data_IF_123018218612
#
_entry.id   IF_123018218612
#
_cell.length_a   1.000
_cell.length_b   1.000
_cell.length_c   1.000
_cell.angle_alpha   90.00
_cell.angle_beta   90.00
_cell.angle_gamma   90.00
#
_symmetry.space_group_name_H-M   'P 1'
#
loop_
_entity.id
_entity.type
_entity.pdbx_description
1 polymer ?
#
# COMPACT_ATOMS: atom_id res chain seq x y z
N UNK A 1 5.31 4.58 16.03
CA UNK A 1 4.63 3.33 15.21
C UNK A 1 5.24 2.27 15.04
N UNK A 2 6.67 1.90 15.11
CA UNK A 2 7.24 1.12 14.84
C UNK A 2 7.47 -0.33 15.87
N UNK A 3 7.46 0.51 17.53
CA UNK A 3 7.42 -0.64 18.41
C UNK A 3 6.52 -1.74 18.55
N UNK A 4 4.88 -1.52 18.69
CA UNK A 4 3.99 -2.22 18.75
C UNK A 4 3.93 -3.38 17.62
N UNK A 5 4.65 -2.74 16.12
CA UNK A 5 4.49 -3.94 15.07
C UNK A 5 5.75 -4.96 15.46
N UNK A 6 6.58 -4.62 15.77
CA UNK A 6 7.95 -5.51 16.39
C UNK A 6 7.45 -6.03 17.28
N UNK A 7 7.26 -5.87 18.41
CA UNK A 7 6.36 -6.76 19.31
C UNK A 7 6.01 -7.54 18.63
N UNK A 8 4.94 -7.42 17.89
CA UNK A 8 3.96 -8.47 17.28
C UNK A 8 4.10 -9.03 16.57
N UNK A 9 5.83 -9.20 16.21
CA UNK A 9 6.15 -9.52 14.48
C UNK A 9 5.57 -8.95 13.56
N UNK A 10 4.78 -8.23 12.89
CA UNK A 10 4.08 -8.12 12.31
C UNK A 10 4.99 -7.31 11.02
N UNK A 11 5.01 -7.67 9.62
CA UNK A 11 6.08 -7.38 8.77
C UNK A 11 5.86 -5.84 8.74
N UNK A 12 7.00 -5.42 8.20
CA UNK A 12 6.80 -3.45 7.93
C UNK A 12 6.90 -3.43 6.61
N UNK A 13 6.80 -4.09 5.89
CA UNK A 13 6.85 -4.14 4.30
C UNK A 13 6.09 -5.36 3.63
N UNK A 14 5.26 -4.77 2.32
CA UNK A 14 4.49 -6.22 1.90
C UNK A 14 5.54 -7.37 1.29
N UNK A 15 6.91 -6.67 0.88
CA UNK A 15 8.22 -7.66 0.44
C UNK A 15 8.22 -8.51 1.91
N UNK A 16 8.51 -8.03 3.13
CA UNK A 16 8.55 -9.05 4.31
C UNK A 16 7.42 -10.21 3.98
N UNK A 17 6.51 -10.26 3.49
CA UNK A 17 5.14 -10.98 3.25
C UNK A 17 5.50 -12.58 2.54
N UNK A 18 6.63 -12.16 1.40
CA UNK A 18 7.17 -13.21 0.48
C UNK A 18 6.11 -13.32 -0.73
N UNK A 19 5.90 -11.81 -1.17
CA UNK A 19 5.11 -11.35 -2.30
C UNK A 19 6.82 -11.06 -3.14
N UNK A 20 6.67 -11.34 -4.13
CA UNK A 20 7.64 -11.44 -5.68
C UNK A 20 7.01 -9.91 -5.97
N UNK A 21 8.11 -9.02 -6.38
CA UNK A 21 8.12 -8.05 -7.03
C UNK A 21 7.21 -8.02 -8.58
N UNK A 22 7.18 -8.94 -9.14
CA UNK A 22 6.97 -8.84 -10.28
C UNK A 22 5.22 -9.29 -10.16
N UNK A 23 4.96 -10.33 -9.01
CA UNK A 23 3.45 -10.04 -8.69
C UNK A 23 2.65 -9.32 -8.41
N UNK A 24 3.91 -8.63 -7.07
CA UNK A 24 3.17 -7.34 -6.86
C UNK A 24 2.93 -6.20 -8.35
N UNK A 25 3.37 -6.16 -8.99
CA UNK A 25 3.52 -5.31 -10.31
C UNK A 25 2.48 -5.37 -11.20
N UNK A 26 2.39 -6.70 -11.41
CA UNK A 26 1.59 -7.45 -12.41
C UNK A 26 -0.12 -7.05 -11.40
N UNK A 27 -0.13 -7.15 -10.41
CA UNK A 27 -1.21 -7.07 -9.71
C UNK A 27 -1.53 -5.47 -9.17
N UNK A 28 -0.77 -4.44 -9.21
CA UNK A 28 -0.80 -3.50 -9.00
C UNK A 28 -2.04 -2.85 -9.62
N UNK A 29 -2.27 -2.59 -10.90
CA UNK A 29 -3.27 -2.03 -11.53
C UNK A 29 -4.65 -2.30 -11.31
N UNK A 30 -4.61 -3.62 -10.79
CA UNK A 30 -5.94 -4.36 -10.14
C UNK A 30 -6.26 -4.18 -9.02
N UNK A 31 -5.10 -3.74 -7.90
CA UNK A 31 -5.36 -3.22 -6.84
C UNK A 31 -5.97 -1.58 -6.69
N UNK A 32 -5.57 -0.65 -7.38
CA UNK A 32 -5.56 0.71 -7.78
C UNK A 32 -6.88 1.01 -8.14
N UNK A 33 -7.58 -0.15 -9.24
CA UNK A 33 -9.00 -0.14 -9.52
C UNK A 33 -10.11 -0.39 -8.60
N UNK A 34 -9.51 -1.59 -7.80
CA UNK A 34 -10.42 -1.86 -6.82
C UNK A 34 -10.57 -0.77 -5.66
N UNK A 35 -9.60 -0.37 -5.36
CA UNK A 35 -9.81 1.14 -4.53
C UNK A 35 -10.31 2.18 -4.92
N UNK A 36 -10.13 2.14 -6.23
CA UNK A 36 -11.30 3.16 -6.70
C UNK A 36 -13.20 3.09 -6.86
N UNK A 37 -13.30 1.67 -7.08
CA UNK A 37 -14.34 0.88 -6.37
C UNK A 37 -14.95 0.80 -5.19
N UNK A 38 -14.32 1.00 -4.07
CA UNK A 38 -14.40 0.99 -2.57
C UNK A 38 -14.72 2.30 -2.68
N UNK A 39 -16.08 2.26 -2.09
CA UNK A 39 -17.37 3.49 -1.25
C UNK A 39 -16.26 4.31 -0.53
N UNK A 40 -15.29 3.66 0.46
CA UNK A 40 -14.23 4.46 1.18
C UNK A 40 -13.12 5.41 1.25
N UNK A 41 -13.47 5.31 -0.28
CA UNK A 41 -11.77 6.20 -1.53
C UNK A 41 -12.66 7.53 -1.20
N UNK A 42 -13.79 7.74 -1.68
CA UNK A 42 -14.35 8.83 -1.18
C UNK A 42 -14.70 9.54 -0.22
N UNK A 43 -14.89 8.71 0.65
CA UNK A 43 -14.46 9.32 2.51
C UNK A 43 -13.32 10.17 2.97
N UNK A 44 -12.18 9.80 2.49
CA UNK A 44 -10.91 10.07 3.23
C UNK A 44 -10.57 11.79 3.03
N UNK A 45 -10.36 12.52 4.04
CA UNK A 45 -10.08 13.61 3.80
C UNK A 45 -9.11 14.29 2.85
N UNK A 46 -8.18 13.13 2.41
CA UNK A 46 -7.37 13.65 1.19
C UNK A 46 -8.58 13.31 -0.36
N UNK A 47 -8.31 13.90 -0.89
CA UNK A 47 -8.45 13.10 -2.31
C UNK A 47 -7.42 12.39 -3.02
N UNK A 48 -7.39 11.29 -2.86
CA UNK A 48 -6.11 10.85 -3.89
C UNK A 48 -6.63 10.28 -4.93
N UNK A 49 -5.49 10.43 -6.25
CA UNK A 49 -5.54 10.07 -7.40
C UNK A 49 -4.84 9.22 -7.59
N UNK A 50 -5.26 8.34 -8.69
CA UNK A 50 -4.84 6.72 -8.92
C UNK A 50 -3.36 6.77 -8.84
N UNK A 51 -2.59 7.26 -9.83
CA UNK A 51 -0.91 7.05 -9.80
C UNK A 51 -0.75 7.38 -8.14
N UNK A 52 -1.78 8.65 -7.17
CA UNK A 52 -1.32 8.55 -5.71
C UNK A 52 -1.52 7.21 -5.02
N UNK A 53 -2.55 6.49 -5.44
CA UNK A 53 -2.87 5.24 -4.68
C UNK A 53 -2.03 4.42 -5.36
N UNK A 54 -1.40 4.48 -6.57
CA UNK A 54 -0.10 3.26 -7.18
C UNK A 54 1.25 3.20 -6.10
N UNK A 55 1.83 4.69 -5.97
CA UNK A 55 2.57 5.27 -5.07
C UNK A 55 2.63 4.66 -3.68
N UNK A 56 1.25 4.89 -3.03
CA UNK A 56 1.33 4.45 -2.01
C UNK A 56 1.74 2.45 -1.17
N UNK A 57 0.63 2.12 -2.51
CA UNK A 57 1.26 0.22 -2.68
C UNK A 57 2.72 0.29 -2.95
N UNK A 58 3.25 1.14 -3.51
CA UNK A 58 4.81 1.02 -3.66
C UNK A 58 5.08 1.18 -2.97
N UNK A 59 5.24 2.03 -1.91
CA UNK A 59 5.99 2.34 -0.73
C UNK A 59 5.68 1.60 0.29
N UNK A 60 4.50 0.77 0.75
CA UNK A 60 4.08 -0.38 1.56
C UNK A 60 5.00 -1.41 1.05
N UNK A 61 4.90 -1.83 -0.48
CA UNK A 61 5.85 -2.53 -0.85
C UNK A 61 7.38 -2.19 -0.23
N UNK A 62 7.55 -1.39 -0.35
CA UNK A 62 9.18 -0.67 -0.22
C UNK A 62 9.57 -1.05 1.74
N UNK A 63 8.63 -0.65 2.19
CA UNK A 63 8.71 -0.11 3.57
C UNK A 63 9.01 0.86 4.18
N UNK A 64 8.66 2.20 2.87
CA UNK A 64 9.28 3.63 2.92
C UNK A 64 8.09 3.97 3.60
N UNK A 65 8.37 5.55 4.38
CA UNK A 65 7.16 6.55 4.81
C UNK A 65 6.61 7.01 3.84
N UNK A 66 5.08 7.10 3.80
CA UNK A 66 5.01 8.43 2.68
C UNK A 66 5.36 9.57 2.99
N UNK A 67 5.65 10.39 1.71
CA UNK A 67 6.26 11.54 2.34
C UNK A 67 5.52 12.97 1.15
N UNK A 68 4.51 12.43 0.56
CA UNK A 68 4.26 13.32 -0.89
C UNK A 68 2.61 14.32 -0.29
#
# INVERSE_FOLDING_TARGET
MVELQKEVNFPSSLKETGISKEVFEKDLDSLVTLCYQDSTSVLTPRSTDGEQFAKLYQYAYEGKDVDF
#
